data_IF_231863570778
#
_entry.id   IF_231863570778
#
_cell.length_a   1.000
_cell.length_b   1.000
_cell.length_c   1.000
_cell.angle_alpha   90.00
_cell.angle_beta   90.00
_cell.angle_gamma   90.00
#
_symmetry.space_group_name_H-M   'P 1'
#
loop_
_entity.id
_entity.type
_entity.pdbx_description
1 polymer ?
#
# COMPACT_ATOMS: atom_id res chain seq x y z
N UNK A 1 17.31 -0.43 22.61
CA UNK A 1 16.97 0.90 21.36
C UNK A 1 16.66 -0.03 19.91
N UNK A 2 17.97 -0.56 19.12
CA UNK A 2 17.76 -1.33 18.27
C UNK A 2 16.29 -2.77 18.07
N UNK A 3 15.99 -3.10 19.32
CA UNK A 3 14.61 -4.40 19.30
C UNK A 3 13.77 -3.39 18.81
N UNK A 4 13.65 -2.55 19.16
CA UNK A 4 12.00 -1.37 18.87
C UNK A 4 12.68 -0.48 17.55
N UNK A 5 13.32 -0.57 17.34
CA UNK A 5 13.69 0.30 15.82
C UNK A 5 13.58 -0.83 14.68
N UNK A 6 14.01 -2.29 14.79
CA UNK A 6 13.74 -3.57 13.83
C UNK A 6 12.04 -3.90 13.65
N UNK A 7 11.36 -3.62 15.38
CA UNK A 7 10.17 -4.18 15.74
C UNK A 7 9.11 -3.34 14.28
N UNK A 8 9.66 -1.74 14.95
CA UNK A 8 8.54 -1.13 13.84
C UNK A 8 8.93 -1.06 12.51
N UNK A 9 10.21 -1.45 11.87
CA UNK A 9 10.30 -1.35 10.33
C UNK A 9 9.90 -3.17 10.02
N UNK A 10 10.29 -3.96 10.74
CA UNK A 10 9.58 -5.38 10.53
C UNK A 10 7.85 -5.32 10.33
N UNK A 11 7.60 -4.38 11.04
CA UNK A 11 5.64 -4.18 10.94
C UNK A 11 5.26 -3.57 10.03
N UNK A 12 5.90 -2.34 9.63
CA UNK A 12 5.59 -1.21 8.42
C UNK A 12 6.04 -2.31 7.19
N UNK A 13 7.34 -3.29 7.19
CA UNK A 13 7.22 -3.88 5.81
C UNK A 13 6.26 -4.94 5.56
N UNK A 14 5.88 -5.72 6.97
CA UNK A 14 4.85 -6.37 6.71
C UNK A 14 3.79 -5.74 6.29
N UNK A 15 3.11 -4.74 6.49
CA UNK A 15 1.79 -4.23 6.05
C UNK A 15 1.65 -3.66 5.34
N UNK A 16 2.77 -2.94 4.56
CA UNK A 16 3.07 -2.17 3.01
C UNK A 16 3.20 -3.62 2.46
N UNK A 17 3.48 -4.91 2.40
CA UNK A 17 3.37 -5.93 1.94
C UNK A 17 2.05 -6.89 1.61
N UNK A 18 1.51 -6.75 2.40
CA UNK A 18 -0.20 -7.19 2.99
C UNK A 18 -1.36 -6.49 1.90
N UNK A 19 -0.73 -4.99 2.42
CA UNK A 19 -1.70 -4.27 1.25
C UNK A 19 -1.36 -4.10 -0.11
N UNK A 20 -0.01 -3.99 -0.55
CA UNK A 20 0.47 -4.37 -1.70
C UNK A 20 -0.22 -5.68 -2.14
N UNK A 21 -0.57 -7.13 -1.74
CA UNK A 21 -0.51 -7.93 -2.34
C UNK A 21 -2.18 -8.23 -2.04
N UNK A 22 -3.17 -6.96 -1.54
CA UNK A 22 -4.50 -7.19 -1.92
C UNK A 22 -4.52 -6.16 -2.83
N UNK A 23 -4.08 -5.12 -3.29
CA UNK A 23 -3.87 -4.34 -4.42
C UNK A 23 -3.18 -5.12 -5.92
N UNK A 24 -2.14 -6.23 -5.88
CA UNK A 24 -2.27 -6.87 -6.62
C UNK A 24 -3.31 -7.96 -7.36
N UNK A 25 -3.80 -8.93 -6.31
CA UNK A 25 -4.85 -9.44 -6.37
C UNK A 25 -6.27 -8.86 -7.36
N UNK A 26 -6.39 -7.46 -6.90
CA UNK A 26 -7.70 -6.67 -7.27
C UNK A 26 -7.31 -6.42 -8.37
N UNK A 27 -6.10 -6.11 -9.11
CA UNK A 27 -5.91 -5.63 -10.03
C UNK A 27 -5.45 -6.72 -11.02
N UNK A 28 -5.43 -8.17 -10.66
CA UNK A 28 -5.48 -9.60 -11.63
C UNK A 28 -7.00 -9.80 -11.65
N UNK A 29 -7.73 -9.42 -10.45
CA UNK A 29 -8.97 -10.06 -10.71
C UNK A 29 -9.79 -8.91 -11.74
N UNK A 30 -9.04 -7.76 -12.40
CA UNK A 30 -10.01 -7.16 -13.25
C UNK A 30 -10.55 -5.64 -12.20
N UNK A 31 -10.44 -6.03 -10.98
CA UNK A 31 -11.14 -4.96 -9.78
C UNK A 31 -10.61 -4.09 -10.20
N UNK A 32 -11.24 -2.50 -10.30
CA UNK A 32 -10.75 -1.17 -10.44
C UNK A 32 -10.63 -0.78 -8.79
N UNK A 33 -9.55 -0.75 -8.78
CA UNK A 33 -8.85 0.13 -7.47
C UNK A 33 -8.72 1.59 -7.60
N UNK A 34 -9.62 2.13 -6.26
CA UNK A 34 -9.64 3.68 -6.98
C UNK A 34 -8.51 4.69 -5.89
N UNK A 35 -8.15 4.01 -4.74
CA UNK A 35 -7.22 4.82 -4.17
C UNK A 35 -6.31 3.42 -3.33
N UNK A 36 -4.80 3.59 -3.05
CA UNK A 36 -3.89 2.57 -2.24
C UNK A 36 -3.48 3.58 -1.24
N UNK A 37 -4.08 3.10 -0.05
CA UNK A 37 -3.69 2.96 0.98
C UNK A 37 -2.36 2.46 2.11
N UNK A 38 -1.42 2.54 2.14
CA UNK A 38 -0.61 2.18 3.28
C UNK A 38 -0.80 2.32 4.60
N UNK A 39 -1.09 1.91 5.78
CA UNK A 39 -0.52 2.23 7.18
C UNK A 39 -2.02 1.76 8.07
N UNK A 40 -1.52 1.97 9.32
CA UNK A 40 -2.77 2.06 10.16
C UNK A 40 -3.69 3.25 10.58
N UNK A 41 -4.41 3.49 9.95
CA UNK A 41 -5.59 4.65 10.31
C UNK A 41 -5.87 5.53 9.40
N UNK A 42 -5.34 6.85 9.44
CA UNK A 42 -5.79 8.07 8.64
C UNK A 42 -4.64 8.34 7.68
N UNK A 43 -4.82 8.46 6.55
CA UNK A 43 -4.19 8.52 5.02
C UNK A 43 -2.59 9.74 5.65
N UNK A 44 -1.89 8.71 6.07
CA UNK A 44 -0.48 9.43 6.35
C UNK A 44 0.43 10.53 5.26
N UNK A 45 -0.18 9.90 4.21
CA UNK A 45 0.55 10.44 2.86
C UNK A 45 -0.27 10.09 1.46
N UNK A 46 -0.09 10.96 0.75
CA UNK A 46 -0.63 11.17 -0.73
C UNK A 46 -0.21 11.29 -1.48
N UNK A 47 0.02 10.51 -2.16
CA UNK A 47 1.28 10.46 -3.73
C UNK A 47 0.48 9.94 -4.42
N UNK A 48 0.24 11.04 -5.87
CA UNK A 48 0.09 10.68 -6.95
C UNK A 48 1.18 9.99 -8.33
N UNK A 49 0.74 9.08 -8.92
CA UNK A 49 1.74 9.15 -9.67
C UNK A 49 1.58 9.31 -11.17
N UNK A 50 2.85 10.06 -11.39
CA UNK A 50 2.55 10.95 -12.64
C UNK A 50 2.11 9.82 -14.22
N UNK A 51 2.24 8.86 -13.62
CA UNK A 51 1.35 7.81 -14.63
C UNK A 51 1.14 6.79 -14.39
N UNK A 52 -0.82 7.21 -14.06
CA UNK A 52 -1.27 5.72 -13.63
C UNK A 52 -1.63 4.92 -14.66
N UNK A 53 -1.64 3.72 -14.01
CA UNK A 53 -2.07 2.81 -15.56
C UNK A 53 -3.42 2.94 -16.25
N UNK A 54 -3.46 2.60 -17.22
CA UNK A 54 -4.53 2.70 -17.74
C UNK A 54 -5.72 1.76 -17.28
N UNK A 55 -7.06 2.40 -17.02
CA UNK A 55 -8.25 1.77 -16.31
C UNK A 55 -8.15 1.67 -14.88
N UNK A 56 -7.45 2.49 -14.49
CA UNK A 56 -6.78 2.17 -12.53
C UNK A 56 -6.78 3.71 -12.30
N UNK A 57 -7.74 4.24 -11.41
CA UNK A 57 -7.29 5.50 -10.44
C UNK A 57 -7.21 5.42 -9.31
N UNK A 58 -6.44 4.50 -8.95
CA UNK A 58 -4.89 4.89 -7.99
C UNK A 58 -4.25 5.94 -7.77
#
# INVERSE_FOLDING_TARGET
MTTLLAFLAALTLLIAVHEYGHYRVAVACGVRVLRFSIGFGPVLWRWKPSRPRPHQDT
#
